data_IF_746937947342
#
_entry.id   IF_746937947342
#
_cell.length_a   1.000
_cell.length_b   1.000
_cell.length_c   1.000
_cell.angle_alpha   90.00
_cell.angle_beta   90.00
_cell.angle_gamma   90.00
#
_symmetry.space_group_name_H-M   'P 1'
#
loop_
_entity.id
_entity.type
_entity.pdbx_description
1 polymer ?
#
# COMPACT_ATOMS: atom_id res chain seq x y z
N UNK A 1 25.37 -14.35 2.89
CA UNK A 1 24.83 -14.35 2.24
C UNK A 1 23.05 -13.87 2.92
N UNK A 2 22.99 -12.78 2.04
CA UNK A 2 22.05 -11.76 2.74
C UNK A 2 20.83 -12.67 2.23
N UNK A 3 19.66 -12.86 3.40
CA UNK A 3 18.13 -13.61 3.11
C UNK A 3 17.59 -12.76 2.11
N UNK A 4 16.90 -13.23 1.30
CA UNK A 4 16.17 -13.24 -0.27
C UNK A 4 14.65 -12.58 0.35
N UNK A 5 14.39 -12.78 1.93
CA UNK A 5 13.46 -12.62 1.96
C UNK A 5 13.08 -11.53 2.64
N UNK A 6 12.03 -10.52 2.84
CA UNK A 6 11.56 -9.52 3.51
C UNK A 6 11.32 -9.92 5.06
N UNK A 7 11.90 -9.05 6.15
CA UNK A 7 11.97 -9.39 7.45
C UNK A 7 10.46 -8.69 7.92
N UNK A 8 9.67 -8.90 7.01
CA UNK A 8 8.44 -7.80 7.15
C UNK A 8 7.74 -8.20 6.17
N UNK A 9 5.92 -9.12 6.23
CA UNK A 9 5.10 -8.77 5.41
C UNK A 9 4.63 -7.62 4.39
N UNK A 10 4.89 -7.58 3.21
CA UNK A 10 4.59 -5.92 2.71
C UNK A 10 2.94 -5.76 2.95
N UNK A 11 2.48 -6.68 3.36
CA UNK A 11 0.34 -6.39 3.67
C UNK A 11 0.61 -5.58 4.81
N UNK A 12 1.82 -5.25 5.72
CA UNK A 12 2.26 -4.21 6.87
C UNK A 12 2.08 -2.99 5.71
N UNK A 13 2.04 -3.15 4.95
CA UNK A 13 1.99 -1.59 4.44
C UNK A 13 0.56 -1.28 3.26
N UNK A 14 -0.02 -0.25 3.28
CA UNK A 14 -0.88 0.25 2.47
C UNK A 14 0.40 0.47 1.07
N UNK A 15 -0.72 -0.33 -0.35
CA UNK A 15 -0.50 -0.21 -1.77
C UNK A 15 -0.21 1.29 -1.85
N UNK A 16 -1.42 1.87 -1.46
CA UNK A 16 -1.89 3.55 -2.27
C UNK A 16 -0.74 4.70 -1.68
N UNK A 17 -0.10 4.33 -0.11
CA UNK A 17 0.30 5.66 0.40
C UNK A 17 2.04 4.85 0.90
N UNK A 18 2.23 3.63 0.79
CA UNK A 18 3.00 3.20 1.58
C UNK A 18 3.06 3.18 3.57
N UNK A 19 2.06 3.85 4.01
CA UNK A 19 1.44 3.53 5.29
C UNK A 19 1.62 2.73 5.92
N UNK A 20 2.33 2.35 6.88
CA UNK A 20 2.26 1.56 8.01
C UNK A 20 0.76 1.32 8.18
N UNK A 21 0.28 0.15 8.12
CA UNK A 21 -1.23 -0.50 8.48
C UNK A 21 -1.19 -1.66 9.55
N UNK A 22 -1.73 -1.07 10.54
CA UNK A 22 -2.65 -2.24 11.71
C UNK A 22 -3.31 -3.26 11.16
N UNK A 23 -3.39 -4.58 11.98
CA UNK A 23 -4.08 -5.27 10.68
C UNK A 23 -5.80 -5.22 10.46
N UNK A 24 -6.44 -5.07 11.71
CA UNK A 24 -7.77 -4.63 11.59
C UNK A 24 -8.33 -3.39 10.50
N UNK A 25 -7.23 -2.68 9.81
CA UNK A 25 -7.60 -1.52 8.84
C UNK A 25 -6.80 -2.32 7.33
N UNK A 26 -6.43 -3.16 7.55
CA UNK A 26 -6.42 -3.66 6.27
C UNK A 26 -7.14 -3.94 5.44
N UNK A 27 -7.38 -3.47 4.04
CA UNK A 27 -8.52 -4.28 2.87
C UNK A 27 -8.16 -4.47 1.70
N UNK A 28 -8.69 -5.80 1.27
CA UNK A 28 -8.07 -6.31 -0.28
C UNK A 28 -8.50 -4.96 -0.99
N UNK A 29 -7.97 -5.05 -2.14
CA UNK A 29 -7.40 -3.88 -3.26
C UNK A 29 -8.63 -4.85 -4.59
N UNK A 30 -10.08 -4.84 -4.49
CA UNK A 30 -11.28 -5.11 -5.16
C UNK A 30 -11.10 -4.19 -6.80
N UNK A 31 -11.79 -4.77 -7.76
CA UNK A 31 -11.40 -4.46 -8.98
C UNK A 31 -11.93 -2.76 -9.38
N UNK A 32 -13.09 -2.61 -8.45
CA UNK A 32 -13.95 -1.39 -8.10
C UNK A 32 -12.52 -0.10 -7.49
N UNK A 33 -11.80 -0.88 -6.73
CA UNK A 33 -10.69 0.11 -6.41
C UNK A 33 -9.78 0.06 -7.64
N UNK A 34 -9.39 -0.99 -8.15
CA UNK A 34 -7.99 -0.76 -9.41
C UNK A 34 -8.97 0.61 -10.27
N UNK A 35 -9.96 -0.26 -10.54
CA UNK A 35 -10.79 1.13 -11.72
C UNK A 35 -10.79 1.96 -11.57
N UNK A 36 -11.43 2.81 -10.20
CA UNK A 36 -11.31 3.84 -9.37
C UNK A 36 -9.42 4.56 -9.40
N UNK A 37 -8.26 4.02 -9.04
CA UNK A 37 -7.42 3.86 -8.88
C UNK A 37 -6.61 4.59 -10.42
N UNK A 38 -7.22 3.70 -11.10
CA UNK A 38 -6.76 4.08 -12.65
C UNK A 38 -6.82 5.27 -13.06
N UNK A 39 -8.56 5.22 -13.38
CA UNK A 39 -9.09 7.01 -13.35
C UNK A 39 -8.23 8.35 -12.72
N UNK A 40 -8.21 7.64 -11.60
CA UNK A 40 -7.43 9.18 -10.90
C UNK A 40 -6.29 9.36 -11.18
N UNK A 41 -5.35 8.51 -11.14
CA UNK A 41 -3.99 8.31 -11.73
C UNK A 41 -3.24 8.10 -13.18
N UNK A 42 -4.26 7.86 -13.52
CA UNK A 42 -3.75 7.44 -15.07
C UNK A 42 -2.96 6.30 -15.37
N UNK A 43 -2.82 5.11 -14.33
CA UNK A 43 -2.34 4.30 -14.16
C UNK A 43 -2.60 3.25 -13.84
N UNK A 44 -2.52 1.73 -13.89
CA UNK A 44 -3.21 0.61 -13.19
C UNK A 44 -2.46 0.30 -12.03
N UNK A 45 -3.01 -0.35 -10.93
CA UNK A 45 -2.49 -0.85 -9.78
C UNK A 45 -1.57 -1.74 -10.70
N UNK A 46 -0.54 -2.30 -10.19
CA UNK A 46 0.51 -3.19 -10.77
C UNK A 46 1.19 -4.07 -10.19
N UNK A 47 2.09 -4.92 -10.50
CA UNK A 47 3.03 -6.17 -9.55
C UNK A 47 2.09 -6.75 -8.38
N UNK A 48 0.25 -7.16 -8.74
CA UNK A 48 -0.31 -7.92 -7.59
C UNK A 48 -0.11 -9.49 -7.84
N UNK A 49 1.01 -9.54 -8.26
CA UNK A 49 0.84 -10.90 -8.58
C UNK A 49 2.67 -11.51 -7.73
N UNK A 50 3.60 -10.09 -7.22
CA UNK A 50 4.36 -9.64 -6.87
C UNK A 50 4.76 -10.15 -5.25
N UNK A 51 5.57 -10.56 -4.54
CA UNK A 51 5.19 -10.30 -2.97
C UNK A 51 5.80 -9.26 -2.67
N UNK A 52 6.55 -8.63 -2.98
CA UNK A 52 7.33 -7.38 -2.69
C UNK A 52 6.83 -6.30 -2.97
N UNK A 53 4.85 -6.10 -3.48
CA UNK A 53 4.68 -5.30 -3.47
C UNK A 53 3.12 -5.62 -2.16
N UNK A 54 2.82 -4.39 -1.82
CA UNK A 54 1.34 -4.76 -1.20
C UNK A 54 0.12 -4.97 -1.59
N UNK A 55 -0.77 -6.01 -0.97
CA UNK A 55 -1.83 -6.56 -1.69
C UNK A 55 -3.02 -5.87 -1.40
N UNK A 56 -3.05 -5.02 -0.38
CA UNK A 56 -3.79 -4.37 0.27
C UNK A 56 -3.94 -2.78 0.51
N UNK A 57 -5.06 -2.42 0.84
CA UNK A 57 -5.15 -0.45 1.02
C UNK A 57 -5.75 -0.79 2.80
N UNK A 58 -5.27 0.40 3.17
CA UNK A 58 -5.46 1.12 4.25
C UNK A 58 -6.92 1.48 4.05
N UNK A 59 -7.50 1.42 5.36
CA UNK A 59 -9.56 1.93 5.49
C UNK A 59 -9.50 3.11 4.43
N UNK A 60 -8.55 4.30 5.31
CA UNK A 60 -8.82 5.69 4.79
C UNK A 60 -8.74 5.93 3.26
N UNK A 61 -7.63 4.77 3.11
CA UNK A 61 -7.17 5.03 1.51
C UNK A 61 -8.39 4.19 0.08
N UNK A 62 -9.21 3.41 0.94
CA UNK A 62 -10.22 3.08 0.76
C UNK A 62 -11.45 3.54 0.67
N UNK A 63 -11.80 4.57 1.66
CA UNK A 63 -13.00 4.61 1.33
C UNK A 63 -12.58 6.32 0.70
N UNK A 64 -11.64 7.36 1.02
CA UNK A 64 -11.89 8.33 0.33
C UNK A 64 -11.61 7.92 -1.28
N UNK A 65 -10.65 7.05 -1.98
CA UNK A 65 -10.72 6.59 -3.49
C UNK A 65 -12.35 6.05 -3.94
N UNK A 66 -12.82 5.89 -2.89
CA UNK A 66 -14.71 5.32 -3.38
C UNK A 66 -15.28 6.62 -3.06
N UNK A 67 -15.02 7.66 -2.14
CA UNK A 67 -15.54 8.64 -2.23
C UNK A 67 -15.36 9.94 -3.51
N UNK A 68 -14.33 9.70 -3.69
CA UNK A 68 -13.85 10.35 -4.93
C UNK A 68 -14.54 9.74 -6.21
N UNK A 69 -14.20 8.56 -6.25
CA UNK A 69 -15.36 7.61 -7.46
C UNK A 69 -16.47 7.74 -7.58
N UNK A 70 -17.55 7.96 -6.61
CA UNK A 70 -18.80 8.47 -6.73
C UNK A 70 -19.41 9.45 -6.60
N UNK A 71 -17.97 10.54 -6.55
CA UNK A 71 -18.33 12.12 -6.79
C UNK A 71 -18.51 13.14 -5.41
N UNK A 72 -18.78 11.89 -4.44
CA UNK A 72 -18.55 12.86 -2.85
C UNK A 72 -17.68 13.86 -2.57
N UNK A 73 -16.26 13.50 -3.28
CA UNK A 73 -15.29 14.54 -2.85
C UNK A 73 -14.73 14.73 -4.33
N UNK A 74 -14.36 15.78 -4.59
CA UNK A 74 -13.91 16.62 -5.87
C UNK A 74 -12.06 16.31 -6.08
N UNK A 75 -11.32 15.96 -5.26
CA UNK A 75 -10.08 15.58 -4.71
C UNK A 75 -9.87 14.63 -3.86
N UNK A 76 -8.89 13.89 -4.16
CA UNK A 76 -7.72 13.30 -3.09
C UNK A 76 -7.00 14.23 -2.07
N UNK A 77 -6.75 13.84 -1.03
CA UNK A 77 -6.02 15.09 -0.04
C UNK A 77 -4.43 15.16 -1.02
N UNK A 78 -3.75 14.18 -1.11
CA UNK A 78 -2.79 13.84 -1.85
C UNK A 78 -2.28 13.42 -3.57
N UNK A 79 -1.88 14.52 -4.36
CA UNK A 79 -1.87 13.99 -5.54
C UNK A 79 -0.87 13.01 -5.82
N UNK A 80 -0.31 12.13 -5.32
CA UNK A 80 0.65 10.90 -6.29
C UNK A 80 0.92 9.92 -5.30
N UNK A 81 0.71 8.92 -5.67
CA UNK A 81 0.46 7.70 -4.89
C UNK A 81 1.97 7.21 -4.62
N UNK A 82 2.07 6.10 -3.81
CA UNK A 82 3.27 5.67 -3.61
C UNK A 82 3.74 4.61 -4.98
N UNK A 83 4.87 4.52 -5.40
CA UNK A 83 5.07 3.65 -6.72
C UNK A 83 6.24 2.49 -6.22
N UNK A 84 5.96 1.12 -6.53
CA UNK A 84 6.38 -0.03 -6.15
C UNK A 84 7.22 -0.63 -7.07
N UNK A 85 8.47 -0.63 -6.51
CA UNK A 85 9.84 -1.07 -7.40
C UNK A 85 10.35 -2.62 -6.84
N UNK A 86 10.60 -3.36 -7.25
CA UNK A 86 11.17 -4.58 -6.85
C UNK A 86 12.72 -4.45 -6.02
N UNK A 87 13.07 -4.62 -4.94
CA UNK A 87 14.35 -4.21 -4.18
C UNK A 87 15.29 -4.90 -4.78
N UNK A 88 16.33 -4.11 -4.92
CA UNK A 88 17.80 -5.25 -5.05
C UNK A 88 18.41 -5.83 -3.77
N UNK A 89 18.32 -5.55 -2.41
CA UNK A 89 18.37 -6.38 -1.91
C UNK A 89 17.30 -6.05 -0.27
N UNK A 90 17.47 -6.82 1.11
CA UNK A 90 16.97 -6.58 2.05
C UNK A 90 17.44 -6.10 2.94
N UNK A 91 18.27 -5.22 3.31
CA UNK A 91 19.33 -4.97 4.23
C UNK A 91 19.45 -3.26 3.85
N UNK A 92 19.60 -2.82 2.80
CA UNK A 92 19.18 -1.31 2.80
C UNK A 92 18.44 -0.63 1.60
N UNK A 93 17.90 -1.25 0.64
CA UNK A 93 16.61 -1.34 -0.52
C UNK A 93 15.52 -1.82 -0.26
N UNK A 94 15.69 -2.84 0.28
CA UNK A 94 13.74 -3.17 0.49
C UNK A 94 12.81 -2.13 1.85
N UNK A 95 12.21 -1.13 0.95
CA UNK A 95 11.26 -0.95 1.53
C UNK A 95 10.78 -0.87 3.06
N UNK A 96 10.36 -2.26 3.10
CA UNK A 96 9.36 -3.00 4.25
C UNK A 96 10.97 -3.12 5.02
N UNK A 97 11.71 -3.79 4.63
CA UNK A 97 13.09 -4.37 5.72
C UNK A 97 13.36 -2.63 6.48
N UNK A 98 13.32 -1.95 6.01
CA UNK A 98 14.37 -0.75 6.36
C UNK A 98 13.15 0.34 6.96
N UNK A 99 12.11 -0.12 7.06
CA UNK A 99 11.10 0.49 8.06
C UNK A 99 11.01 0.16 9.22
N UNK A 100 11.34 0.57 10.50
CA UNK A 100 10.94 0.80 11.77
C UNK A 100 9.70 0.69 11.89
N UNK A 101 9.10 -0.73 12.46
CA UNK A 101 7.32 -0.67 12.80
C UNK A 101 7.65 -1.17 13.94
N UNK A 102 8.49 -1.61 14.93
CA UNK A 102 8.73 -2.37 16.23
C UNK A 102 8.13 -1.25 17.06
N UNK A 103 7.62 -1.75 17.95
CA UNK A 103 7.17 -0.79 19.22
C UNK A 103 5.48 0.02 18.52
N UNK A 104 5.49 -0.14 17.05
CA UNK A 104 3.92 0.14 17.16
C UNK A 104 2.94 -0.64 17.17
N UNK A 105 2.46 -1.01 18.93
CA UNK A 105 1.53 -2.14 18.85
C UNK A 105 0.32 -1.48 19.12
N UNK A 106 -0.94 -1.70 19.29
CA UNK A 106 -2.19 -1.47 20.18
C UNK A 106 -1.66 -1.78 21.54
N UNK A 107 -1.85 -1.16 22.59
CA UNK A 107 -1.86 -0.92 23.71
C UNK A 107 -3.26 -2.39 24.19
N UNK A 108 -2.80 -3.36 24.33
CA UNK A 108 -3.61 -4.78 24.73
C UNK A 108 -4.90 -4.01 25.47
#
# INVERSE_FOLDING_TARGET
MASRKCKQSSDRFCYFYGQFIFSKKRRPIVDSLKTAYLHYFGFPVANQDKKWVPHVFCESCRIILLQWSSGEKVYLPFGSPMLWREPSNHENDCYFCVTKTLGYNKKK
#
